data_IF_377000366131
#
_entry.id   IF_377000366131
#
_cell.length_a   1.000
_cell.length_b   1.000
_cell.length_c   1.000
_cell.angle_alpha   90.00
_cell.angle_beta   90.00
_cell.angle_gamma   90.00
#
_symmetry.space_group_name_H-M   'P 1'
#
loop_
_entity.id
_entity.type
_entity.pdbx_description
1 polymer ?
#
# COMPACT_ATOMS: atom_id res chain seq x y z
N UNK A 1 10.85 15.74 -56.21
CA UNK A 1 10.21 15.11 -55.79
C UNK A 1 10.57 14.50 -54.76
N UNK A 2 11.08 14.74 -53.16
CA UNK A 2 10.60 16.05 -52.31
C UNK A 2 9.20 16.11 -52.24
N UNK A 3 8.50 15.91 -50.41
CA UNK A 3 8.94 16.53 -49.48
C UNK A 3 8.65 15.80 -48.31
N UNK A 4 9.27 16.25 -47.28
CA UNK A 4 8.34 16.62 -45.33
C UNK A 4 7.97 15.98 -45.19
N UNK A 5 8.68 15.51 -43.80
CA UNK A 5 7.67 16.02 -42.35
C UNK A 5 8.79 16.01 -41.52
N UNK A 6 9.67 17.52 -41.34
CA UNK A 6 10.17 17.67 -39.73
C UNK A 6 8.77 18.58 -38.82
N UNK A 7 9.08 18.09 -37.82
CA UNK A 7 8.37 18.66 -36.34
C UNK A 7 8.81 19.00 -35.44
N UNK A 8 9.57 20.19 -34.98
CA UNK A 8 10.39 20.30 -33.81
C UNK A 8 9.24 21.66 -33.71
N UNK A 9 9.94 22.19 -32.68
CA UNK A 9 9.47 23.37 -31.46
C UNK A 9 7.93 23.55 -31.45
N UNK A 10 7.30 23.97 -29.97
CA UNK A 10 7.93 24.35 -28.90
C UNK A 10 6.87 25.06 -28.17
N UNK A 11 7.32 24.93 -27.07
CA UNK A 11 6.15 25.65 -25.82
C UNK A 11 7.43 25.38 -24.75
N UNK A 12 7.84 26.59 -24.46
CA UNK A 12 7.52 27.81 -23.22
C UNK A 12 8.42 27.52 -22.02
N UNK A 13 9.23 28.57 -21.35
CA UNK A 13 10.33 27.88 -20.02
C UNK A 13 9.03 28.18 -18.69
N UNK A 14 9.43 27.24 -17.38
CA UNK A 14 9.28 27.69 -16.16
C UNK A 14 9.82 27.84 -15.18
N UNK A 15 10.42 28.97 -15.10
CA UNK A 15 11.80 29.62 -13.95
C UNK A 15 11.11 29.78 -12.69
N UNK A 16 11.36 29.91 -11.53
CA UNK A 16 10.99 29.57 -10.18
C UNK A 16 10.40 29.57 -9.26
N UNK A 17 10.68 28.32 -7.98
CA UNK A 17 11.79 29.28 -7.62
C UNK A 17 11.93 27.63 -6.65
N UNK A 18 12.93 27.56 -5.94
CA UNK A 18 13.91 27.98 -4.80
C UNK A 18 13.52 27.95 -3.63
N UNK A 19 15.16 28.36 -2.71
CA UNK A 19 14.56 27.43 -1.26
C UNK A 19 14.40 26.15 -0.84
N UNK A 20 15.34 25.07 -1.09
CA UNK A 20 15.55 25.01 0.76
C UNK A 20 17.11 24.30 0.73
N UNK A 21 18.05 25.38 0.75
CA UNK A 21 19.25 24.90 0.85
C UNK A 21 19.56 24.17 2.30
N UNK A 22 19.78 23.12 1.74
CA UNK A 22 20.82 22.04 3.16
C UNK A 22 22.27 22.68 3.08
N UNK A 23 22.60 22.93 3.81
CA UNK A 23 24.51 23.58 4.20
C UNK A 23 25.15 22.44 3.77
N UNK A 24 26.32 22.51 3.36
CA UNK A 24 27.11 21.15 3.14
C UNK A 24 27.30 20.93 4.34
N UNK A 25 27.60 19.27 4.65
CA UNK A 25 27.95 19.12 6.21
C UNK A 25 29.25 19.35 6.40
N UNK A 26 29.23 20.16 7.69
CA UNK A 26 30.22 20.81 8.29
C UNK A 26 31.24 20.23 8.58
N UNK A 27 32.79 20.81 8.12
CA UNK A 27 33.65 19.29 7.83
C UNK A 27 34.33 19.50 9.78
N UNK A 28 33.92 18.48 10.25
CA UNK A 28 33.96 17.58 11.38
C UNK A 28 35.46 18.38 12.06
N UNK A 29 35.33 19.30 13.02
CA UNK A 29 36.56 19.97 13.39
C UNK A 29 37.48 18.61 14.48
N UNK A 30 37.96 17.96 13.87
CA UNK A 30 39.28 17.22 14.07
C UNK A 30 39.68 18.33 15.39
N UNK A 31 39.50 17.08 16.93
CA UNK A 31 40.49 18.09 17.65
C UNK A 31 41.93 18.59 17.09
N UNK A 32 42.69 19.34 17.28
CA UNK A 32 43.47 19.66 16.66
C UNK A 32 44.67 18.32 17.43
N UNK A 33 45.27 17.92 16.34
CA UNK A 33 46.41 17.00 16.78
C UNK A 33 47.66 17.88 17.42
N UNK A 34 47.65 17.70 18.46
CA UNK A 34 48.89 18.44 19.62
C UNK A 34 50.17 17.18 19.50
N UNK A 35 51.11 18.27 18.48
CA UNK A 35 52.24 17.92 18.42
C UNK A 35 52.44 17.49 19.38
N UNK A 36 53.47 16.44 19.33
CA UNK A 36 54.51 15.57 20.71
C UNK A 36 54.73 16.81 21.42
N UNK A 37 55.04 16.93 22.51
CA UNK A 37 55.76 17.65 23.23
C UNK A 37 56.93 17.20 23.46
N UNK A 38 58.17 17.23 23.30
CA UNK A 38 59.61 16.59 23.06
C UNK A 38 59.88 16.43 24.66
N UNK A 39 58.91 16.99 26.06
CA UNK A 39 58.94 16.88 27.58
C UNK A 39 58.12 15.86 27.90
N UNK A 40 57.74 14.92 27.03
CA UNK A 40 56.66 13.68 27.52
C UNK A 40 57.33 12.49 27.25
N UNK A 41 58.69 12.60 27.17
CA UNK A 41 59.55 11.19 27.30
C UNK A 41 59.71 10.86 28.72
N UNK A 42 59.22 9.33 29.50
CA UNK A 42 59.25 9.36 30.57
C UNK A 42 60.77 8.57 30.84
N UNK A 43 61.73 9.53 31.15
CA UNK A 43 63.42 9.37 31.20
C UNK A 43 64.49 10.19 31.85
N UNK A 44 63.47 11.20 32.11
CA UNK A 44 64.57 12.54 32.58
C UNK A 44 65.81 12.58 33.19
N UNK A 45 65.21 11.84 34.61
CA UNK A 45 65.83 12.13 35.79
C UNK A 45 66.63 10.60 36.09
N UNK A 46 66.17 9.30 35.54
CA UNK A 46 66.51 8.11 35.95
C UNK A 46 68.44 8.26 35.09
N UNK A 47 67.83 8.34 33.75
CA UNK A 47 69.15 8.72 32.69
C UNK A 47 70.46 9.12 33.45
N UNK A 48 70.95 10.65 34.76
CA UNK A 48 71.65 11.34 34.55
C UNK A 48 71.84 10.02 35.68
N UNK A 49 71.57 9.61 36.51
CA UNK A 49 72.02 8.38 38.10
C UNK A 49 72.72 7.22 37.31
N UNK A 50 72.19 7.26 36.24
CA UNK A 50 73.42 5.90 35.32
C UNK A 50 74.77 6.19 34.64
N UNK A 51 74.53 7.49 34.32
CA UNK A 51 75.42 7.77 33.80
C UNK A 51 76.59 8.21 34.37
N UNK A 52 76.32 9.13 35.80
CA UNK A 52 76.98 9.02 37.03
C UNK A 52 77.94 7.91 37.66
N UNK A 53 76.80 6.64 37.71
CA UNK A 53 77.48 5.38 38.09
C UNK A 53 78.45 4.73 37.43
N UNK A 54 78.11 4.88 35.91
CA UNK A 54 78.88 4.58 35.12
C UNK A 54 80.55 5.19 34.87
N UNK A 55 80.25 6.25 35.11
CA UNK A 55 81.61 7.48 35.56
C UNK A 55 82.54 7.14 36.27
N UNK A 56 81.67 6.85 37.90
CA UNK A 56 82.48 7.01 39.29
C UNK A 56 82.95 5.36 39.20
N UNK A 57 82.52 4.34 38.96
CA UNK A 57 82.77 3.02 38.33
C UNK A 57 83.72 3.26 37.49
N UNK A 58 83.90 3.38 36.55
CA UNK A 58 84.69 3.64 35.54
C UNK A 58 86.20 4.25 36.22
N UNK A 59 86.15 5.17 36.64
CA UNK A 59 87.03 6.16 37.85
C UNK A 59 87.68 5.21 38.59
N UNK A 60 86.72 4.57 39.30
CA UNK A 60 87.25 3.32 40.60
C UNK A 60 88.10 2.33 40.06
N UNK A 61 87.88 1.81 38.76
CA UNK A 61 88.70 0.53 37.96
C UNK A 61 90.04 1.42 37.51
N UNK A 62 89.66 2.19 36.78
CA UNK A 62 90.81 3.23 36.19
C UNK A 62 91.89 3.34 37.21
N UNK A 63 91.33 4.26 38.71
CA UNK A 63 92.12 4.39 39.47
C UNK A 63 93.19 3.13 40.97
N UNK A 64 92.03 2.18 40.77
CA UNK A 64 92.52 0.74 41.06
C UNK A 64 93.50 -0.09 40.48
N UNK A 65 93.42 0.20 38.88
CA UNK A 65 94.67 -0.10 37.65
C UNK A 65 96.24 0.52 38.01
N UNK A 66 96.00 1.87 38.34
CA UNK A 66 96.87 2.54 38.95
C UNK A 66 97.68 2.44 40.20
N UNK A 67 96.86 2.14 40.57
CA UNK A 67 97.88 1.83 42.48
C UNK A 67 98.00 0.93 42.96
N UNK A 68 97.99 -0.15 42.35
CA UNK A 68 98.30 -1.70 42.70
C UNK A 68 99.75 -2.22 42.22
N UNK A 69 101.29 -2.67 42.66
CA UNK A 69 102.09 -2.94 42.68
C UNK A 69 102.03 -4.45 43.31
N UNK A 70 101.52 -5.40 42.27
CA UNK A 70 101.91 -6.96 42.98
C UNK A 70 101.91 -7.86 41.35
N UNK A 71 102.88 -9.09 41.84
CA UNK A 71 102.88 -9.81 40.59
C UNK A 71 101.94 -10.34 39.96
N UNK A 72 102.23 -10.97 38.33
CA UNK A 72 101.17 -10.37 36.96
C UNK A 72 100.43 -11.72 36.90
N UNK A 73 100.55 -12.97 37.29
CA UNK A 73 99.78 -13.95 36.64
C UNK A 73 98.10 -14.50 37.13
N UNK A 74 98.11 -14.09 38.81
CA UNK A 74 96.64 -14.61 39.12
C UNK A 74 95.34 -13.61 38.96
N UNK A 75 96.11 -12.60 39.20
CA UNK A 75 95.08 -11.54 39.44
C UNK A 75 93.99 -11.19 38.06
N UNK A 76 94.21 -11.03 37.29
CA UNK A 76 93.57 -10.91 35.55
C UNK A 76 92.41 -11.19 35.76
N UNK A 77 92.36 -13.33 36.10
CA UNK A 77 91.52 -13.97 36.05
C UNK A 77 90.04 -13.43 37.63
N UNK A 78 90.81 -13.38 38.40
CA UNK A 78 89.73 -12.82 39.66
C UNK A 78 88.90 -11.22 39.21
N UNK A 79 90.03 -10.45 38.53
CA UNK A 79 88.85 -9.32 38.14
C UNK A 79 87.63 -9.32 36.61
N UNK A 80 88.44 -10.23 35.69
CA UNK A 80 87.69 -10.74 34.85
C UNK A 80 85.95 -11.38 35.26
N UNK A 81 86.25 -12.30 36.46
CA UNK A 81 85.62 -13.03 36.69
C UNK A 81 84.40 -11.88 37.67
N UNK A 82 84.98 -10.71 38.13
CA UNK A 82 84.06 -9.22 38.98
C UNK A 82 83.29 -8.58 38.48
N UNK A 83 84.10 -8.01 37.23
CA UNK A 83 83.28 -7.29 35.99
C UNK A 83 82.17 -8.33 35.15
N UNK A 84 82.49 -9.55 34.70
CA UNK A 84 81.31 -9.90 34.12
C UNK A 84 80.30 -9.83 34.69
N UNK A 85 80.68 -10.81 36.30
CA UNK A 85 79.73 -11.03 37.19
C UNK A 85 78.73 -9.36 37.44
N UNK A 86 79.78 -8.30 37.60
CA UNK A 86 78.43 -7.07 37.81
C UNK A 86 77.82 -6.92 36.29
N UNK A 87 78.45 -7.06 35.62
CA UNK A 87 77.87 -6.89 33.99
C UNK A 87 76.46 -7.84 34.17
N UNK A 88 76.65 -9.30 33.95
CA UNK A 88 75.68 -9.97 34.52
C UNK A 88 74.39 -9.52 35.46
N UNK A 89 74.77 -8.97 36.40
CA UNK A 89 73.84 -8.38 37.76
C UNK A 89 73.27 -7.35 37.24
N UNK A 90 73.61 -6.69 36.86
CA UNK A 90 73.01 -5.41 36.06
C UNK A 90 71.89 -5.83 34.79
N UNK A 91 72.90 -6.58 33.70
CA UNK A 91 71.99 -6.96 33.09
C UNK A 91 70.66 -7.75 33.34
N UNK A 92 70.40 -8.59 34.58
CA UNK A 92 69.39 -9.25 34.93
C UNK A 92 68.55 -8.11 35.31
N UNK A 93 69.21 -7.32 36.49
CA UNK A 93 68.46 -6.03 37.48
C UNK A 93 67.48 -5.28 36.04
N UNK A 94 68.08 -4.89 35.33
CA UNK A 94 67.73 -3.92 34.02
C UNK A 94 66.47 -4.87 33.15
N UNK A 95 66.29 -6.24 33.19
CA UNK A 95 65.76 -6.91 32.63
C UNK A 95 64.25 -7.47 33.68
N UNK A 96 64.75 -7.49 34.72
CA UNK A 96 63.47 -7.20 36.04
C UNK A 96 62.97 -5.79 36.30
N UNK A 97 63.66 -4.63 36.27
CA UNK A 97 63.46 -3.38 36.12
C UNK A 97 62.22 -3.55 35.00
N UNK A 98 63.00 -3.51 33.66
CA UNK A 98 61.78 -3.27 32.62
C UNK A 98 60.64 -4.16 32.42
N UNK A 99 60.92 -5.86 32.86
CA UNK A 99 60.09 -6.38 32.73
C UNK A 99 58.53 -6.12 33.74
N UNK A 100 58.78 -5.13 34.83
CA UNK A 100 57.88 -4.79 35.83
C UNK A 100 57.41 -3.57 35.60
N UNK A 101 58.34 -2.54 34.80
CA UNK A 101 57.68 -1.32 34.37
C UNK A 101 56.41 -1.87 33.19
N UNK A 102 57.20 -2.66 32.18
CA UNK A 102 56.21 -2.94 31.34
C UNK A 102 54.44 -4.10 31.70
N UNK A 103 55.15 -4.74 32.83
CA UNK A 103 53.39 -5.39 33.73
C UNK A 103 52.83 -3.97 34.18
N UNK A 104 53.26 -2.87 34.78
CA UNK A 104 52.59 -2.04 35.42
C UNK A 104 52.05 -1.01 34.16
N UNK A 105 52.59 -0.95 33.36
CA UNK A 105 51.81 -0.12 32.21
C UNK A 105 51.33 -0.91 31.56
N UNK A 106 50.82 -2.17 31.35
CA UNK A 106 50.01 -3.00 30.62
C UNK A 106 48.92 -2.88 31.33
N UNK A 107 49.01 -3.35 33.12
CA UNK A 107 47.78 -3.30 33.88
C UNK A 107 47.10 -1.88 33.82
N UNK A 108 47.84 -0.73 34.24
CA UNK A 108 47.20 0.82 33.55
C UNK A 108 46.64 0.97 32.53
N UNK A 109 47.18 0.36 31.73
CA UNK A 109 46.55 0.73 29.99
C UNK A 109 45.19 -0.18 29.84
N UNK A 110 45.43 -1.44 30.70
CA UNK A 110 44.10 -2.58 30.59
C UNK A 110 42.69 -1.54 31.65
N UNK A 111 43.44 -1.30 32.83
CA UNK A 111 42.27 -0.59 33.42
C UNK A 111 41.85 1.09 32.60
N UNK A 112 42.52 1.59 32.18
CA UNK A 112 42.29 2.97 31.20
C UNK A 112 41.11 2.33 29.89
N UNK A 113 41.57 1.40 29.41
CA UNK A 113 40.61 0.38 28.24
C UNK A 113 39.15 -0.06 28.38
N UNK A 114 39.66 -0.66 30.00
CA UNK A 114 38.19 -1.16 30.81
C UNK A 114 37.24 0.11 30.71
N UNK A 115 38.14 1.45 31.36
CA UNK A 115 37.14 1.93 31.51
C UNK A 115 36.43 3.16 30.27
N UNK A 116 37.01 3.08 29.29
CA UNK A 116 36.90 3.71 27.99
C UNK A 116 35.49 2.39 26.99
N UNK A 117 35.80 0.89 27.56
CA UNK A 117 34.80 0.34 27.44
C UNK A 117 33.78 0.38 27.90
N UNK A 118 33.49 0.70 29.30
CA UNK A 118 32.21 0.92 30.07
C UNK A 118 31.32 2.23 29.40
N UNK A 119 32.36 2.96 29.75
CA UNK A 119 31.91 4.84 29.01
C UNK A 119 31.13 4.10 27.40
N UNK A 120 31.84 3.47 26.79
CA UNK A 120 31.24 3.07 25.23
C UNK A 120 29.99 2.49 24.92
N UNK A 121 30.19 1.48 26.22
CA UNK A 121 28.87 0.43 25.92
C UNK A 121 27.25 1.33 26.67
N UNK A 122 27.82 2.36 27.50
CA UNK A 122 26.71 2.92 27.90
C UNK A 122 25.94 4.16 27.28
N UNK A 123 27.45 5.12 26.23
CA UNK A 123 26.44 5.59 25.28
C UNK A 123 25.99 4.94 24.20
N UNK A 124 26.77 3.40 23.62
CA UNK A 124 25.66 2.44 22.83
C UNK A 124 24.60 1.87 23.25
N UNK A 125 24.15 1.38 24.69
CA UNK A 125 22.96 1.21 25.01
C UNK A 125 22.31 2.32 25.27
N UNK A 126 22.48 3.40 25.23
CA UNK A 126 21.53 4.65 25.67
C UNK A 126 21.30 5.19 23.66
N UNK A 127 21.46 4.74 23.01
CA UNK A 127 21.83 4.88 21.39
C UNK A 127 20.99 3.96 21.07
N UNK A 128 21.27 2.70 21.26
CA UNK A 128 20.50 1.84 20.61
C UNK A 128 19.07 1.82 21.67
N UNK A 129 18.43 2.25 22.89
CA UNK A 129 17.16 2.31 23.52
C UNK A 129 16.35 3.80 23.21
N UNK A 130 16.83 4.60 22.65
CA UNK A 130 16.53 5.28 21.22
C UNK A 130 16.01 5.54 20.25
N UNK A 131 16.98 4.41 19.60
CA UNK A 131 16.50 4.06 18.39
C UNK A 131 15.36 3.15 18.05
N UNK A 132 15.56 2.68 18.92
CA UNK A 132 14.53 1.21 19.57
C UNK A 132 13.11 1.80 19.76
N UNK A 133 13.64 2.42 20.56
CA UNK A 133 11.78 3.89 20.90
C UNK A 133 10.68 4.51 19.80
N UNK A 134 12.15 4.89 18.65
CA UNK A 134 11.96 5.55 17.38
C UNK A 134 11.05 4.82 16.34
N UNK A 135 11.63 3.60 16.59
CA UNK A 135 11.37 2.59 15.50
C UNK A 135 9.92 2.20 16.06
N UNK A 136 9.61 1.80 17.42
CA UNK A 136 8.38 1.31 17.91
C UNK A 136 7.43 2.31 17.46
N UNK A 137 7.89 3.67 18.07
CA UNK A 137 6.69 4.79 17.66
C UNK A 137 6.52 4.90 15.96
N UNK A 138 7.14 4.84 15.55
CA UNK A 138 6.94 4.92 13.95
C UNK A 138 6.27 3.61 13.34
N UNK A 139 6.18 2.53 14.07
CA UNK A 139 5.79 1.10 13.66
C UNK A 139 4.47 1.09 14.02
N UNK A 140 3.94 2.11 15.40
CA UNK A 140 2.86 1.72 15.93
C UNK A 140 2.24 3.05 14.95
N UNK A 141 2.73 4.22 14.55
CA UNK A 141 2.33 5.24 13.64
C UNK A 141 1.75 4.31 12.08
N UNK A 142 2.74 3.63 11.88
CA UNK A 142 2.08 2.90 10.01
C UNK A 142 1.34 2.23 10.59
N UNK A 143 0.62 0.80 11.64
CA UNK A 143 -0.15 0.51 12.25
C UNK A 143 -1.44 1.59 12.26
N UNK A 144 -1.15 2.80 12.89
CA UNK A 144 -2.42 3.08 12.59
C UNK A 144 -2.86 3.72 11.29
N UNK A 145 -1.55 4.20 10.67
CA UNK A 145 -1.84 4.60 9.27
C UNK A 145 -2.58 3.89 8.26
N UNK A 146 -2.21 2.37 8.78
CA UNK A 146 -2.61 1.63 7.66
C UNK A 146 -3.73 0.94 8.11
N UNK A 147 -4.47 0.86 9.29
CA UNK A 147 -5.94 0.62 9.63
C UNK A 147 -6.77 2.02 9.27
N UNK A 148 -6.50 3.14 9.49
CA UNK A 148 -7.30 4.25 8.95
C UNK A 148 -7.52 3.87 7.31
N UNK A 149 -6.49 3.63 7.11
CA UNK A 149 -6.83 3.50 4.91
C UNK A 149 -7.12 2.24 4.86
N UNK A 150 -6.90 1.52 5.74
CA UNK A 150 -8.22 0.18 5.33
C UNK A 150 -9.44 0.19 5.77
N UNK A 151 -10.24 1.38 6.64
CA UNK A 151 -11.28 1.79 7.08
C UNK A 151 -11.70 2.50 5.85
N UNK A 152 -10.98 3.94 5.65
CA UNK A 152 -11.26 4.39 4.52
C UNK A 152 -11.75 2.93 2.99
N UNK A 153 -11.17 2.15 2.46
CA UNK A 153 -10.93 1.57 1.35
C UNK A 153 -12.54 0.88 1.83
N UNK A 154 -12.92 0.54 2.99
CA UNK A 154 -13.88 -0.83 3.38
C UNK A 154 -15.22 0.87 3.21
N UNK A 155 -15.52 1.61 3.57
CA UNK A 155 -16.15 2.90 3.13
C UNK A 155 -16.63 3.15 2.06
N UNK A 156 -15.21 3.36 1.22
CA UNK A 156 -15.04 3.55 -0.66
C UNK A 156 -15.73 1.93 -0.91
N UNK A 157 -15.46 0.91 -0.43
CA UNK A 157 -15.85 -0.15 -1.32
C UNK A 157 -17.26 -0.04 -1.07
N UNK A 158 -18.25 0.03 -0.03
CA UNK A 158 -19.46 0.44 0.51
C UNK A 158 -20.29 1.00 -0.15
N UNK A 159 -19.68 2.10 -0.50
CA UNK A 159 -20.28 3.33 -1.56
C UNK A 159 -20.14 2.70 -2.64
N UNK A 160 -19.43 2.09 -3.35
CA UNK A 160 -19.05 1.84 -4.76
C UNK A 160 -20.30 0.29 -4.60
N UNK A 161 -20.19 -0.35 -3.82
CA UNK A 161 -21.39 -1.28 -3.97
C UNK A 161 -22.89 -0.85 -4.23
N UNK A 162 -22.73 0.56 -3.10
CA UNK A 162 -24.39 0.45 -3.13
C UNK A 162 -24.93 1.44 -4.30
N UNK A 163 -23.77 2.24 -4.87
CA UNK A 163 -24.25 3.01 -6.16
C UNK A 163 -24.05 2.03 -7.69
N UNK A 164 -23.55 0.79 -7.14
CA UNK A 164 -23.56 -0.16 -8.58
C UNK A 164 -24.67 -0.57 -8.84
N UNK A 165 -25.41 -1.35 -7.22
CA UNK A 165 -26.79 -1.69 -7.11
C UNK A 165 -27.65 -0.80 -7.68
N UNK A 166 -27.81 0.76 -6.85
CA UNK A 166 -28.59 1.63 -7.70
C UNK A 166 -28.66 1.75 -9.26
N UNK A 167 -27.63 1.49 -10.05
CA UNK A 167 -27.71 1.48 -11.56
C UNK A 167 -28.56 0.30 -12.27
N UNK A 168 -28.03 -1.03 -11.17
CA UNK A 168 -28.41 -1.86 -11.91
C UNK A 168 -30.09 -2.41 -11.63
N UNK A 169 -30.37 -1.54 -10.64
CA UNK A 169 -31.87 -1.23 -10.62
C UNK A 169 -32.42 -0.12 -11.30
N UNK A 170 -31.66 0.89 -11.28
CA UNK A 170 -32.50 1.83 -12.49
C UNK A 170 -32.42 1.12 -14.27
N UNK A 171 -31.46 0.27 -13.91
CA UNK A 171 -31.49 -0.20 -15.92
C UNK A 171 -32.29 -1.23 -16.35
N UNK A 172 -32.60 -1.66 -15.11
CA UNK A 172 -33.74 -2.65 -14.75
C UNK A 172 -35.16 -2.56 -15.15
N UNK A 173 -35.42 -1.64 -14.45
CA UNK A 173 -36.84 -0.88 -14.59
C UNK A 173 -36.79 -0.10 -15.83
N UNK A 174 -36.01 0.51 -16.56
CA UNK A 174 -35.56 1.22 -17.83
C UNK A 174 -36.08 -0.62 -18.95
N UNK A 175 -35.47 -1.26 -18.92
CA UNK A 175 -35.64 -2.43 -19.27
C UNK A 175 -37.21 -3.07 -19.28
N UNK A 176 -37.63 -3.18 -17.98
CA UNK A 176 -39.07 -3.54 -17.91
C UNK A 176 -39.56 -2.69 -18.51
N UNK A 177 -39.65 -1.07 -18.21
CA UNK A 177 -40.80 -0.67 -19.29
C UNK A 177 -40.34 -0.18 -20.56
N UNK A 178 -39.48 -0.56 -21.04
CA UNK A 178 -39.66 -0.66 -22.43
C UNK A 178 -40.16 -2.44 -23.30
N UNK A 179 -39.56 -2.95 -22.21
CA UNK A 179 -40.64 -4.40 -22.58
C UNK A 179 -42.05 -4.07 -22.32
N UNK A 180 -42.77 -3.50 -21.73
CA UNK A 180 -43.48 -3.26 -21.68
C UNK A 180 -44.55 -2.37 -22.66
N UNK A 181 -43.97 -1.32 -23.29
CA UNK A 181 -43.76 -0.73 -24.67
C UNK A 181 -43.81 -1.45 -26.29
N UNK A 182 -43.02 -2.50 -25.89
CA UNK A 182 -43.17 -3.45 -26.75
C UNK A 182 -44.62 -4.10 -27.02
N UNK A 183 -44.47 -4.48 -25.90
CA UNK A 183 -46.02 -5.62 -25.74
C UNK A 183 -47.01 -4.69 -26.05
N UNK A 184 -47.10 -3.73 -25.17
CA UNK A 184 -48.21 -2.92 -26.00
C UNK A 184 -48.23 -2.29 -27.42
N UNK A 185 -47.66 -1.75 -27.69
CA UNK A 185 -47.41 -1.89 -29.46
C UNK A 185 -47.60 -2.86 -30.14
N UNK A 186 -47.43 -4.34 -29.64
CA UNK A 186 -47.59 -5.61 -30.52
C UNK A 186 -48.87 -5.89 -30.28
N UNK A 187 -49.52 -5.80 -29.28
CA UNK A 187 -51.07 -5.62 -28.68
C UNK A 187 -51.66 -5.01 -30.40
N UNK A 188 -51.58 -3.32 -29.89
CA UNK A 188 -52.08 -2.66 -31.31
C UNK A 188 -52.26 -3.41 -32.34
N UNK A 189 -50.34 -3.46 -32.96
CA UNK A 189 -50.36 -4.72 -34.55
C UNK A 189 -51.43 -5.68 -34.17
N UNK A 190 -51.68 -5.92 -33.18
CA UNK A 190 -52.27 -7.17 -33.71
C UNK A 190 -53.85 -7.25 -33.75
N UNK A 191 -54.60 -6.16 -33.28
CA UNK A 191 -55.93 -5.67 -33.54
C UNK A 191 -56.08 -5.44 -35.10
N UNK A 192 -55.13 -4.41 -35.51
CA UNK A 192 -55.37 -3.57 -36.74
C UNK A 192 -55.11 -4.80 -37.79
N UNK A 193 -53.87 -6.33 -37.70
CA UNK A 193 -54.09 -7.03 -38.48
C UNK A 193 -55.44 -8.25 -38.27
N UNK A 194 -55.83 -8.16 -37.06
CA UNK A 194 -56.93 -8.85 -37.00
C UNK A 194 -58.00 -8.56 -37.88
N UNK A 195 -58.22 -7.04 -37.81
CA UNK A 195 -59.21 -6.45 -38.72
C UNK A 195 -58.85 -6.87 -40.10
N UNK A 196 -57.91 -7.10 -40.48
CA UNK A 196 -57.56 -6.86 -41.62
C UNK A 196 -57.72 -8.56 -42.11
N UNK A 197 -57.41 -9.41 -41.51
CA UNK A 197 -57.34 -10.99 -41.30
C UNK A 197 -58.86 -11.76 -41.21
N UNK A 198 -59.76 -11.10 -40.98
CA UNK A 198 -61.44 -11.22 -40.58
C UNK A 198 -62.06 -11.20 -41.95
N UNK A 199 -61.55 -9.70 -42.88
CA UNK A 199 -62.10 -10.17 -44.34
C UNK A 199 -61.84 -11.35 -45.29
N UNK A 200 -60.64 -12.17 -44.75
CA UNK A 200 -60.63 -13.37 -45.76
C UNK A 200 -61.99 -14.27 -45.05
N UNK A 201 -62.68 -15.30 -46.40
CA UNK A 201 -63.48 -15.68 -46.03
C UNK A 201 -63.27 -17.11 -45.78
N UNK A 202 -62.17 -17.55 -45.99
CA UNK A 202 -62.01 -19.04 -45.19
C UNK A 202 -61.31 -19.12 -44.08
N UNK A 203 -61.84 -20.28 -43.22
CA UNK A 203 -60.93 -20.49 -41.59
C UNK A 203 -59.89 -20.38 -41.80
N UNK A 204 -59.67 -21.44 -42.82
CA UNK A 204 -57.93 -21.85 -42.68
C UNK A 204 -56.93 -20.81 -43.03
N UNK A 205 -57.04 -20.62 -44.26
CA UNK A 205 -56.38 -19.20 -44.50
C UNK A 205 -56.58 -18.07 -43.59
N UNK A 206 -57.76 -17.72 -42.92
CA UNK A 206 -57.77 -17.13 -41.36
C UNK A 206 -56.65 -17.31 -40.37
N UNK A 207 -56.84 -18.44 -40.22
CA UNK A 207 -55.60 -19.05 -39.10
C UNK A 207 -54.48 -19.19 -39.78
N UNK A 208 -53.99 -19.67 -40.75
CA UNK A 208 -52.33 -19.29 -41.45
C UNK A 208 -52.17 -18.15 -41.64
N UNK A 209 -53.14 -17.29 -41.72
CA UNK A 209 -52.86 -15.67 -41.74
C UNK A 209 -52.40 -15.10 -40.39
N UNK A 210 -53.19 -15.55 -39.01
CA UNK A 210 -52.44 -15.46 -37.93
C UNK A 210 -51.44 -16.16 -37.33
N UNK A 211 -51.32 -16.68 -37.65
CA UNK A 211 -49.79 -17.82 -36.79
C UNK A 211 -48.66 -16.79 -36.97
N UNK A 212 -48.48 -16.24 -37.66
CA UNK A 212 -46.76 -15.52 -37.75
C UNK A 212 -47.09 -13.90 -37.05
N UNK A 213 -48.52 -13.37 -36.37
CA UNK A 213 -48.53 -12.68 -35.81
C UNK A 213 -48.13 -13.40 -33.99
N UNK A 214 -48.85 -14.13 -33.64
CA UNK A 214 -49.18 -14.84 -32.67
C UNK A 214 -47.49 -15.25 -32.52
N UNK A 215 -46.84 -15.85 -33.41
CA UNK A 215 -45.38 -16.41 -32.91
C UNK A 215 -44.65 -14.83 -32.34
N UNK A 216 -44.15 -13.81 -33.54
CA UNK A 216 -44.20 -12.39 -32.85
C UNK A 216 -44.99 -12.28 -31.43
N UNK A 217 -45.87 -12.31 -31.18
CA UNK A 217 -45.95 -12.12 -29.91
C UNK A 217 -45.97 -12.88 -29.00
N UNK A 218 -45.56 -14.35 -29.22
CA UNK A 218 -44.73 -15.22 -27.68
C UNK A 218 -43.15 -14.15 -27.97
N UNK A 219 -43.06 -14.61 -29.02
CA UNK A 219 -41.19 -13.66 -28.75
C UNK A 219 -41.35 -12.49 -27.59
N UNK A 220 -42.51 -11.62 -28.09
CA UNK A 220 -42.20 -10.34 -27.61
C UNK A 220 -42.80 -10.31 -25.92
N UNK A 221 -43.27 -11.85 -25.87
CA UNK A 221 -43.65 -11.97 -24.05
C UNK A 221 -42.65 -12.59 -23.54
N UNK A 222 -41.83 -13.66 -24.29
CA UNK A 222 -40.86 -14.04 -23.68
C UNK A 222 -39.70 -13.06 -23.45
N UNK A 223 -39.25 -12.30 -24.26
CA UNK A 223 -38.41 -10.85 -23.64
C UNK A 223 -38.65 -10.26 -22.78
N UNK A 224 -40.45 -9.75 -22.39
CA UNK A 224 -40.74 -9.28 -21.49
C UNK A 224 -40.35 -9.88 -19.75
N UNK A 225 -40.94 -11.02 -19.87
CA UNK A 225 -40.63 -12.21 -18.80
C UNK A 225 -39.21 -12.84 -18.55
N UNK A 226 -37.85 -12.21 -19.46
CA UNK A 226 -36.76 -12.59 -19.01
C UNK A 226 -36.89 -10.88 -18.29
N UNK A 227 -37.18 -9.93 -18.82
CA UNK A 227 -36.96 -8.39 -18.28
C UNK A 227 -37.20 -8.20 -16.70
N UNK A 228 -38.32 -8.89 -17.02
CA UNK A 228 -39.36 -8.88 -15.80
C UNK A 228 -38.59 -9.66 -14.30
N UNK A 229 -37.90 -11.24 -15.12
CA UNK A 229 -37.17 -11.82 -13.89
C UNK A 229 -35.96 -11.50 -13.49
N UNK A 230 -35.60 -10.62 -14.83
CA UNK A 230 -33.80 -9.90 -14.21
C UNK A 230 -34.22 -8.49 -13.29
N UNK A 231 -35.65 -8.00 -13.30
CA UNK A 231 -35.47 -6.75 -12.42
C UNK A 231 -36.13 -7.51 -11.19
N UNK A 232 -36.46 -8.28 -10.64
CA UNK A 232 -37.01 -9.28 -9.48
C UNK A 232 -35.75 -9.98 -8.88
N UNK A 233 -34.67 -10.00 -9.74
CA UNK A 233 -33.64 -10.64 -8.93
C UNK A 233 -32.59 -9.14 -8.64
N UNK A 234 -32.61 -8.35 -8.84
CA UNK A 234 -32.35 -6.85 -8.69
C UNK A 234 -32.72 -6.13 -7.69
N UNK A 235 -34.05 -6.35 -7.45
CA UNK A 235 -34.87 -5.68 -6.61
C UNK A 235 -35.08 -6.39 -5.04
N UNK A 236 -34.71 -6.09 -4.39
CA UNK A 236 -34.74 -6.59 -2.75
C UNK A 236 -36.10 -5.82 -1.82
N UNK A 237 -36.55 -4.50 -2.65
CA UNK A 237 -37.66 -3.75 -1.75
C UNK A 237 -38.92 -4.39 -2.06
N UNK A 238 -40.05 -4.61 -1.04
CA UNK A 238 -41.09 -5.63 -0.77
C UNK A 238 -42.34 -5.01 -1.97
N UNK A 239 -42.42 -3.38 -1.81
CA UNK A 239 -43.16 -2.38 -2.31
C UNK A 239 -43.28 -2.70 -3.96
N UNK A 240 -41.98 -2.73 -4.23
CA UNK A 240 -41.55 -2.40 -5.63
C UNK A 240 -41.23 -3.72 -6.22
N UNK A 241 -40.94 -5.32 -5.73
CA UNK A 241 -41.38 -6.27 -5.90
C UNK A 241 -43.23 -6.49 -5.86
N UNK A 242 -44.09 -6.18 -5.20
CA UNK A 242 -45.19 -6.21 -5.68
C UNK A 242 -45.97 -5.49 -6.80
N UNK A 243 -45.38 -4.26 -7.19
CA UNK A 243 -45.09 -3.44 -8.27
C UNK A 243 -45.02 -4.55 -9.48
N UNK A 244 -43.65 -5.21 -9.51
CA UNK A 244 -43.42 -5.51 -10.66
C UNK A 244 -44.72 -6.73 -10.81
N UNK A 245 -44.66 -7.50 -9.65
CA UNK A 245 -46.09 -8.44 -9.88
C UNK A 245 -47.41 -8.20 -10.67
N UNK A 246 -47.63 -6.69 -10.39
CA UNK A 246 -49.08 -6.29 -10.71
C UNK A 246 -48.96 -5.54 -12.30
N UNK A 247 -47.41 -6.03 -13.01
CA UNK A 247 -47.05 -5.49 -13.63
C UNK A 247 -47.50 -7.03 -14.83
N UNK A 248 -46.66 -8.00 -13.99
CA UNK A 248 -46.91 -9.84 -14.95
C UNK A 248 -47.96 -10.18 -14.59
N UNK A 249 -48.95 -9.17 -13.94
CA UNK A 249 -50.47 -10.07 -13.83
C UNK A 249 -50.88 -9.13 -15.00
N UNK A 250 -50.71 -7.68 -15.01
CA UNK A 250 -51.21 -6.86 -17.07
C UNK A 250 -50.56 -7.69 -17.70
N UNK A 251 -49.58 -8.17 -17.81
CA UNK A 251 -49.06 -8.77 -19.01
C UNK A 251 -49.63 -10.22 -19.44
N UNK A 252 -50.12 -10.71 -18.53
CA UNK A 252 -50.74 -12.36 -18.45
C UNK A 252 -51.79 -12.03 -18.93
N UNK A 253 -53.00 -11.07 -18.30
CA UNK A 253 -53.92 -10.19 -19.19
C UNK A 253 -54.03 -9.90 -20.44
N UNK A 254 -52.77 -9.41 -20.92
CA UNK A 254 -52.57 -8.83 -22.76
C UNK A 254 -52.53 -10.43 -23.40
N UNK A 255 -51.96 -11.16 -22.14
CA UNK A 255 -51.73 -12.57 -23.72
C UNK A 255 -53.61 -13.04 -23.81
N UNK A 256 -53.77 -13.00 -22.34
CA UNK A 256 -55.53 -13.66 -22.90
C UNK A 256 -56.61 -12.73 -23.85
N UNK A 257 -56.08 -11.45 -23.60
CA UNK A 257 -56.83 -10.84 -24.85
C UNK A 257 -55.62 -11.18 -26.26
N UNK A 258 -55.06 -11.46 -26.19
CA UNK A 258 -54.28 -11.71 -27.60
C UNK A 258 -54.89 -13.52 -28.12
N UNK A 259 -55.03 -14.07 -26.96
CA UNK A 259 -55.86 -15.12 -27.30
C UNK A 259 -57.38 -15.40 -28.02
N UNK A 260 -57.67 -14.39 -27.55
CA UNK A 260 -59.39 -13.83 -27.46
C UNK A 260 -59.43 -13.36 -28.91
N UNK A 261 -58.35 -12.79 -29.49
CA UNK A 261 -58.60 -12.27 -29.99
C UNK A 261 -58.57 -13.31 -31.79
N UNK A 262 -57.60 -14.03 -31.27
CA UNK A 262 -56.93 -15.13 -32.07
C UNK A 262 -58.20 -15.84 -32.39
N UNK A 263 -58.81 -16.22 -31.09
CA UNK A 263 -60.11 -17.37 -31.48
C UNK A 263 -60.77 -16.38 -32.35
N UNK A 264 -61.49 -15.19 -31.90
CA UNK A 264 -62.33 -14.76 -32.54
C UNK A 264 -62.28 -14.19 -34.23
N UNK A 265 -61.23 -14.20 -34.34
CA UNK A 265 -60.54 -14.31 -35.79
C UNK A 265 -60.89 -15.37 -36.47
N UNK A 266 -60.33 -16.14 -36.04
CA UNK A 266 -60.30 -17.78 -36.50
C UNK A 266 -61.46 -18.20 -36.75
N UNK A 267 -62.82 -18.01 -35.69
CA UNK A 267 -63.59 -18.50 -36.27
C UNK A 267 -64.30 -17.21 -37.12
N UNK A 268 -64.33 -15.98 -37.24
CA UNK A 268 -65.26 -15.39 -38.14
C UNK A 268 -65.53 -13.97 -37.35
N UNK A 269 -66.06 -14.59 -36.19
CA UNK A 269 -66.27 -13.68 -35.44
C UNK A 269 -65.91 -11.95 -34.76
N UNK A 270 -65.92 -11.04 -34.88
CA UNK A 270 -65.65 -9.65 -34.52
C UNK A 270 -66.03 -9.17 -33.27
N UNK A 271 -65.21 -9.10 -32.66
CA UNK A 271 -64.65 -8.15 -30.97
C UNK A 271 -65.33 -6.93 -30.95
N UNK A 272 -66.18 -6.77 -30.20
CA UNK A 272 -67.06 -5.79 -30.17
C UNK A 272 -67.49 -5.34 -28.16
N UNK A 273 -66.92 -5.03 -27.69
CA UNK A 273 -66.10 -3.62 -27.97
C UNK A 273 -64.30 -4.11 -27.93
N UNK A 274 -63.67 -3.59 -28.98
CA UNK A 274 -62.28 -3.62 -28.62
C UNK A 274 -61.83 -3.64 -26.94
N UNK A 275 -60.87 -4.90 -26.76
CA UNK A 275 -60.02 -5.06 -25.55
C UNK A 275 -58.97 -4.49 -25.27
N UNK A 276 -58.45 -4.25 -26.62
CA UNK A 276 -56.54 -4.11 -26.37
C UNK A 276 -56.73 -2.55 -25.65
N UNK A 277 -57.58 -1.41 -25.84
CA UNK A 277 -56.93 0.19 -25.07
C UNK A 277 -57.39 -0.38 -23.79
N UNK A 278 -58.26 -1.42 -23.19
CA UNK A 278 -58.08 -1.47 -21.57
C UNK A 278 -56.95 -2.07 -21.28
N UNK A 279 -56.29 -3.11 -21.58
CA UNK A 279 -55.49 -3.38 -21.21
C UNK A 279 -53.89 -3.12 -21.26
N UNK A 280 -54.30 -2.27 -22.43
CA UNK A 280 -52.40 -1.03 -22.64
C UNK A 280 -52.79 -0.16 -21.32
N UNK A 281 -53.77 0.47 -21.30
CA UNK A 281 -53.90 1.39 -20.04
C UNK A 281 -53.79 0.92 -18.53
N UNK A 282 -53.72 -0.75 -18.49
CA UNK A 282 -53.44 -1.07 -17.34
C UNK A 282 -51.90 -1.52 -16.99
N UNK A 283 -51.12 -2.05 -18.56
CA UNK A 283 -50.13 -2.54 -18.26
C UNK A 283 -49.16 -1.06 -18.12
N UNK A 284 -49.76 -0.09 -18.79
CA UNK A 284 -48.92 1.46 -18.87
C UNK A 284 -48.85 2.26 -17.29
N UNK A 285 -50.38 1.62 -16.88
CA UNK A 285 -50.75 2.57 -14.63
C UNK A 285 -49.76 1.56 -14.07
N UNK A 286 -49.48 0.19 -14.60
CA UNK A 286 -48.60 -0.35 -13.77
C UNK A 286 -47.13 -0.53 -13.64
N UNK A 287 -46.79 0.00 -14.85
CA UNK A 287 -45.75 0.22 -14.96
C UNK A 287 -45.47 2.03 -14.73
N UNK A 288 -45.56 2.71 -14.77
CA UNK A 288 -45.80 3.62 -14.38
C UNK A 288 -45.71 3.94 -12.87
N UNK A 289 -47.26 3.62 -12.11
CA UNK A 289 -46.37 3.27 -10.57
C UNK A 289 -45.23 2.02 -10.02
N UNK A 290 -44.93 0.73 -10.69
CA UNK A 290 -43.52 0.92 -10.28
C UNK A 290 -42.41 1.71 -10.28
N UNK A 291 -42.52 2.59 -11.70
CA UNK A 291 -41.35 3.40 -11.79
C UNK A 291 -41.50 4.93 -10.75
N UNK A 292 -42.60 5.24 -10.55
CA UNK A 292 -42.84 5.94 -9.31
C UNK A 292 -42.72 5.88 -7.74
N UNK A 293 -42.02 4.46 -7.41
CA UNK A 293 -41.96 3.74 -6.00
C UNK A 293 -40.39 3.61 -6.30
N UNK A 294 -39.99 3.48 -7.52
CA UNK A 294 -38.36 3.09 -7.69
C UNK A 294 -37.99 4.17 -7.65
N UNK A 295 -38.49 5.71 -8.06
CA UNK A 295 -38.12 7.24 -7.64
C UNK A 295 -38.68 7.15 -6.26
N UNK A 296 -39.39 7.29 -5.82
CA UNK A 296 -39.71 7.43 -4.44
C UNK A 296 -38.24 6.89 -3.30
N UNK A 297 -37.52 5.38 -3.58
CA UNK A 297 -36.71 4.68 -3.28
C UNK A 297 -35.65 5.51 -3.24
N UNK A 298 -35.22 5.91 -4.72
CA UNK A 298 -33.93 6.37 -4.86
C UNK A 298 -33.99 7.25 -4.19
N UNK A 299 -35.03 8.14 -3.95
CA UNK A 299 -34.78 9.82 -3.28
C UNK A 299 -34.86 9.23 -1.51
N UNK A 300 -35.54 8.65 -1.10
CA UNK A 300 -34.76 8.04 0.41
C UNK A 300 -33.64 7.80 0.53
N UNK A 301 -33.37 6.72 0.05
CA UNK A 301 -31.65 6.47 0.02
C UNK A 301 -31.00 8.03 -0.40
N UNK A 302 -31.21 8.85 -0.75
CA UNK A 302 -30.30 10.38 -0.85
C UNK A 302 -30.39 10.95 0.18
N UNK A 303 -32.10 10.51 0.40
CA UNK A 303 -32.22 11.80 1.89
C UNK A 303 -31.52 11.10 3.26
N UNK A 304 -31.54 9.75 3.38
CA UNK A 304 -30.77 9.18 4.14
C UNK A 304 -29.30 9.29 4.59
N UNK A 305 -28.39 9.18 3.10
CA UNK A 305 -27.40 9.63 3.06
C UNK A 305 -27.04 11.00 3.87
N UNK A 306 -27.07 11.78 3.14
CA UNK A 306 -27.46 13.17 3.28
C UNK A 306 -28.13 13.76 5.00
N UNK A 307 -28.58 12.61 5.88
CA UNK A 307 -28.83 13.25 7.66
C UNK A 307 -27.63 12.25 8.08
N UNK A 308 -26.65 11.88 7.52
CA UNK A 308 -25.98 10.49 8.17
C UNK A 308 -23.91 11.73 8.10
N UNK A 309 -24.03 12.52 7.67
CA UNK A 309 -22.71 13.88 8.12
C UNK A 309 -22.70 14.87 8.63
#
# INVERSE_FOLDING_TARGET
MTEVMQSGGAAGPRQLGDFNGAPPPSPRLEPPRRAPRWSDLPGGWGSVGWVTCGIVGSAAIVWFIFLSPAPSESKAQWFFGAVVFGVVLVALWQTITIQRYAARTAAEAVERLRGQFVAAEERSAREVAITRRLHQTEMEAQQALHRAAMDAAREHAAVERTQLLERLQKQAMIEVSRAVAAHTRMLAMLWNEAARVLRIEDAAEREIAMNPIFEQIGQVVSDFSVELGNAHLLIEDHDLHAALDRINEAAVMAVRVAEEIHAAVVEGQELDPNPVPAVQRLMHARAADARRLAWQLLRAGLDDDGRGS
#
